data_IF_202004934180
#
_entry.id   IF_202004934180
#
_cell.length_a   1.000
_cell.length_b   1.000
_cell.length_c   1.000
_cell.angle_alpha   90.00
_cell.angle_beta   90.00
_cell.angle_gamma   90.00
#
_symmetry.space_group_name_H-M   'P 1'
#
loop_
_entity.id
_entity.type
_entity.pdbx_description
1 polymer ?
#
# COMPACT_ATOMS: atom_id res chain seq x y z
N UNK A 1 43.79 -0.47 -25.94
CA UNK A 1 43.09 -0.72 -24.06
C UNK A 1 42.07 0.84 -24.45
N UNK A 2 40.91 0.81 -24.50
CA UNK A 2 39.80 1.53 -24.34
C UNK A 2 40.24 2.05 -23.08
N UNK A 3 39.93 3.45 -21.93
CA UNK A 3 39.42 3.91 -20.88
C UNK A 3 38.89 3.13 -20.19
N UNK A 4 38.30 2.16 -19.53
CA UNK A 4 37.41 1.53 -18.71
C UNK A 4 36.59 2.54 -17.83
N UNK A 5 38.05 3.84 -17.42
CA UNK A 5 37.31 4.43 -16.47
C UNK A 5 36.29 5.92 -17.07
N UNK A 6 36.26 5.78 -18.65
CA UNK A 6 34.98 6.84 -19.14
C UNK A 6 33.66 6.02 -18.68
N UNK A 7 33.20 4.94 -18.69
CA UNK A 7 31.82 4.51 -18.89
C UNK A 7 31.57 4.15 -17.78
N UNK A 8 32.43 4.10 -16.72
CA UNK A 8 31.65 4.07 -14.95
C UNK A 8 30.98 5.35 -15.03
N UNK A 9 32.19 6.14 -14.97
CA UNK A 9 31.91 7.65 -15.11
C UNK A 9 30.46 8.55 -15.79
N UNK A 10 30.08 7.47 -16.75
CA UNK A 10 28.89 7.80 -17.29
C UNK A 10 27.48 7.97 -16.23
N UNK A 11 27.93 6.97 -15.05
CA UNK A 11 26.68 6.52 -13.98
C UNK A 11 26.34 7.72 -13.45
N UNK A 12 27.47 8.77 -12.97
CA UNK A 12 27.16 9.97 -12.04
C UNK A 12 26.63 11.00 -12.93
N UNK A 13 26.64 10.96 -13.76
CA UNK A 13 25.88 11.69 -14.87
C UNK A 13 24.41 11.80 -14.95
N UNK A 14 23.98 10.55 -15.11
CA UNK A 14 22.43 10.34 -14.99
C UNK A 14 21.93 10.60 -14.31
N UNK A 15 21.56 10.75 -12.57
CA UNK A 15 20.84 11.33 -11.61
C UNK A 15 19.77 10.52 -11.47
N UNK A 16 18.76 11.48 -11.50
CA UNK A 16 17.43 10.25 -10.40
C UNK A 16 16.83 9.06 -11.46
N UNK A 17 16.47 8.28 -11.42
CA UNK A 17 15.69 7.25 -11.79
C UNK A 17 14.59 7.66 -12.39
N UNK A 18 13.93 7.28 -13.27
CA UNK A 18 12.70 7.54 -14.05
C UNK A 18 12.35 5.87 -13.22
N UNK A 19 10.99 6.57 -12.48
CA UNK A 19 10.23 4.87 -11.99
C UNK A 19 8.63 5.42 -12.95
N UNK A 20 9.11 3.81 -13.89
CA UNK A 20 7.83 3.41 -14.60
C UNK A 20 8.04 3.79 -16.21
N UNK A 21 9.69 3.63 -16.27
CA UNK A 21 9.68 3.60 -17.97
C UNK A 21 10.73 2.09 -17.72
N UNK A 22 10.82 1.52 -18.86
CA UNK A 22 11.84 0.61 -19.11
C UNK A 22 13.43 0.83 -18.99
N UNK A 23 14.25 -0.08 -18.19
CA UNK A 23 15.13 0.12 -17.52
C UNK A 23 16.47 0.49 -18.83
N UNK A 24 17.00 2.05 -18.53
CA UNK A 24 18.19 2.80 -19.49
C UNK A 24 19.36 1.02 -19.88
N UNK A 25 19.63 1.10 -21.10
CA UNK A 25 20.27 0.13 -21.81
C UNK A 25 21.96 0.51 -21.08
N UNK A 26 22.32 0.22 -20.37
CA UNK A 26 23.35 0.30 -19.21
C UNK A 26 24.99 0.12 -20.30
N UNK A 27 24.72 -1.04 -21.38
CA UNK A 27 25.52 -1.74 -22.10
C UNK A 27 25.73 -0.46 -23.00
N UNK A 28 24.72 -0.15 -23.82
CA UNK A 28 24.85 0.85 -24.49
C UNK A 28 25.75 2.49 -24.11
N UNK A 29 25.67 2.46 -22.92
CA UNK A 29 26.75 3.54 -22.47
C UNK A 29 28.08 3.37 -22.85
N UNK A 30 28.46 1.67 -22.70
CA UNK A 30 29.67 1.21 -22.99
C UNK A 30 30.53 0.37 -21.82
N UNK A 31 29.42 -0.27 -20.87
CA UNK A 31 29.65 -0.59 -19.25
C UNK A 31 29.99 -2.28 -20.31
N UNK A 32 30.63 -3.13 -19.94
CA UNK A 32 30.94 -4.18 -19.77
C UNK A 32 31.51 -5.34 -18.86
N UNK A 33 31.67 -6.07 -18.83
CA UNK A 33 32.19 -7.36 -17.56
C UNK A 33 33.81 -6.53 -17.05
N UNK A 34 34.48 -5.78 -17.92
CA UNK A 34 35.98 -5.19 -18.01
C UNK A 34 36.08 -4.63 -16.43
N UNK A 35 34.80 -3.76 -16.69
CA UNK A 35 33.95 -2.51 -15.61
C UNK A 35 33.56 -3.17 -14.14
N UNK A 36 33.31 -4.82 -14.49
CA UNK A 36 32.71 -5.28 -12.98
C UNK A 36 33.72 -5.11 -11.93
N UNK A 37 35.15 -4.99 -11.81
CA UNK A 37 35.77 -4.65 -10.04
C UNK A 37 35.58 -3.54 -10.03
N UNK A 38 35.36 -2.20 -10.65
CA UNK A 38 35.16 -0.72 -10.18
C UNK A 38 33.96 -0.80 -9.76
N UNK A 39 32.71 -1.60 -10.78
CA UNK A 39 31.17 -1.42 -10.48
C UNK A 39 30.73 -1.91 -8.57
N UNK A 40 32.06 -3.04 -8.93
CA UNK A 40 31.89 -3.60 -7.53
C UNK A 40 31.96 -2.67 -6.39
N UNK A 41 33.83 -2.30 -6.34
CA UNK A 41 33.95 -1.31 -5.32
C UNK A 41 33.05 -0.11 -5.03
N UNK A 42 32.40 0.42 -6.12
CA UNK A 42 31.01 1.52 -6.26
C UNK A 42 30.17 1.31 -5.29
N UNK A 43 29.67 0.06 -5.56
CA UNK A 43 28.21 -0.42 -5.12
C UNK A 43 28.57 -0.80 -3.18
N UNK A 44 29.40 -0.34 -2.52
CA UNK A 44 29.79 -0.60 -1.47
C UNK A 44 30.49 0.76 -1.00
N UNK A 45 30.44 1.83 -1.97
CA UNK A 45 31.20 2.85 -0.92
C UNK A 45 30.37 3.41 -0.30
N UNK A 46 30.66 3.70 0.96
CA UNK A 46 30.02 4.51 1.76
C UNK A 46 29.84 6.29 1.47
N UNK A 47 30.37 6.77 0.96
CA UNK A 47 30.09 7.74 0.41
C UNK A 47 29.19 8.27 -0.80
N UNK A 48 28.67 7.27 -1.59
CA UNK A 48 27.55 7.09 -2.38
C UNK A 48 26.44 6.72 -1.95
N UNK A 49 27.06 5.94 -0.81
CA UNK A 49 25.19 5.57 0.42
C UNK A 49 24.67 6.39 0.75
N UNK A 50 25.43 7.26 1.49
CA UNK A 50 24.96 8.48 2.37
C UNK A 50 25.46 9.57 1.46
N UNK A 51 25.26 10.18 0.03
CA UNK A 51 25.57 10.96 -0.60
C UNK A 51 24.13 12.24 -0.26
N UNK A 52 24.04 13.44 -0.72
CA UNK A 52 23.25 13.81 -0.32
C UNK A 52 21.83 13.57 -0.91
N UNK A 53 20.51 14.00 -0.57
CA UNK A 53 19.62 13.23 -1.69
C UNK A 53 19.17 14.46 -2.74
N UNK A 54 19.75 15.55 -3.07
CA UNK A 54 19.98 16.59 -3.86
C UNK A 54 20.98 16.39 -5.02
N UNK A 55 21.94 15.36 -4.35
CA UNK A 55 23.21 15.04 -5.36
C UNK A 55 22.99 13.72 -6.55
N UNK A 56 23.48 14.05 -7.83
CA UNK A 56 23.07 12.73 -8.55
C UNK A 56 23.80 12.01 -8.12
N UNK A 57 24.84 11.77 -7.24
CA UNK A 57 25.74 10.35 -6.66
C UNK A 57 25.02 9.74 -5.67
N UNK A 58 23.93 9.77 -5.25
CA UNK A 58 22.55 9.14 -4.46
C UNK A 58 22.12 8.13 -5.33
N UNK A 59 21.90 8.47 -6.47
CA UNK A 59 21.21 7.25 -7.47
C UNK A 59 22.45 7.08 -8.05
N UNK A 60 23.62 6.88 -8.09
CA UNK A 60 25.21 6.27 -8.32
C UNK A 60 24.53 4.46 -8.05
N UNK A 61 24.77 3.82 -6.69
CA UNK A 61 24.52 2.46 -6.23
C UNK A 61 23.20 1.95 -7.23
N UNK A 62 21.75 2.59 -7.64
CA UNK A 62 21.12 1.98 -8.64
C UNK A 62 21.21 1.77 -9.40
N UNK A 63 21.27 2.54 -9.89
CA UNK A 63 22.29 2.52 -11.75
C UNK A 63 23.43 1.72 -11.28
N UNK A 64 24.20 1.25 -10.55
CA UNK A 64 25.48 0.02 -10.51
C UNK A 64 24.43 -1.18 -10.65
N UNK A 65 23.16 -1.43 -9.80
CA UNK A 65 22.61 -2.49 -9.53
C UNK A 65 21.96 -2.98 -10.70
N UNK A 66 21.12 -2.21 -11.34
CA UNK A 66 20.45 -1.98 -12.91
C UNK A 66 21.48 -2.85 -13.87
N UNK A 67 22.89 -2.00 -13.99
CA UNK A 67 24.34 -2.26 -14.34
C UNK A 67 24.83 -4.21 -14.54
N UNK A 68 24.77 -4.28 -13.43
CA UNK A 68 25.35 -5.56 -12.98
C UNK A 68 24.33 -6.82 -13.09
N UNK A 69 22.92 -6.20 -12.91
CA UNK A 69 21.76 -6.95 -13.87
C UNK A 69 21.93 -6.95 -15.81
N UNK A 70 22.21 -6.47 -15.96
CA UNK A 70 22.54 -6.53 -17.20
C UNK A 70 23.68 -6.93 -18.09
N UNK A 71 24.73 -7.30 -17.09
CA UNK A 71 26.14 -7.64 -17.61
C UNK A 71 25.84 -9.21 -17.37
N UNK A 72 25.01 -9.36 -16.53
CA UNK A 72 24.65 -10.93 -15.98
C UNK A 72 25.65 -11.93 -15.73
N UNK A 73 26.66 -11.28 -15.12
CA UNK A 73 27.82 -11.93 -14.43
C UNK A 73 27.65 -12.69 -13.10
N UNK A 74 27.72 -14.02 -12.90
CA UNK A 74 27.25 -14.48 -11.58
C UNK A 74 28.41 -14.03 -10.57
N UNK A 75 30.00 -13.55 -10.90
CA UNK A 75 30.74 -12.79 -9.81
C UNK A 75 30.30 -11.38 -9.44
N UNK A 76 29.12 -11.25 -9.28
CA UNK A 76 28.94 -10.13 -8.84
C UNK A 76 27.75 -10.51 -7.55
N UNK A 77 27.17 -11.47 -7.55
CA UNK A 77 26.79 -12.15 -6.67
C UNK A 77 26.42 -12.09 -4.92
N UNK A 78 28.51 -12.66 -4.59
CA UNK A 78 28.22 -12.54 -3.52
C UNK A 78 28.31 -11.02 -2.84
N UNK A 79 28.69 -9.69 -3.62
CA UNK A 79 28.69 -7.88 -2.98
C UNK A 79 27.18 -8.05 -3.38
N UNK A 80 26.37 -8.49 -3.99
CA UNK A 80 24.99 -8.15 -4.20
C UNK A 80 24.09 -8.38 -2.92
N UNK A 81 24.48 -9.93 -2.65
CA UNK A 81 23.55 -10.61 -1.71
C UNK A 81 24.34 -9.47 -0.03
N UNK A 82 25.30 -9.25 -0.18
CA UNK A 82 25.96 -8.71 1.17
C UNK A 82 25.41 -7.21 1.17
N UNK A 83 25.14 -6.72 0.36
CA UNK A 83 24.37 -5.39 0.51
C UNK A 83 22.40 -5.72 0.46
N UNK A 84 21.98 -6.50 0.74
CA UNK A 84 20.82 -6.72 1.14
C UNK A 84 20.54 -6.66 2.52
N UNK A 85 21.39 -6.57 3.43
CA UNK A 85 21.46 -6.54 4.93
C UNK A 85 21.88 -4.97 4.94
N UNK A 86 22.24 -3.83 4.26
CA UNK A 86 22.39 -2.68 4.35
C UNK A 86 21.29 -1.99 3.86
N UNK A 87 20.88 -2.69 2.76
CA UNK A 87 19.66 -1.83 1.80
C UNK A 87 18.51 -2.08 2.53
N UNK A 88 18.17 -2.51 3.74
CA UNK A 88 16.80 -3.06 3.93
C UNK A 88 15.76 -1.45 4.34
N UNK A 89 16.40 -0.26 4.21
CA UNK A 89 15.63 0.83 4.49
C UNK A 89 15.70 1.65 2.93
N UNK A 90 16.25 0.92 2.06
CA UNK A 90 16.10 1.77 0.93
C UNK A 90 14.67 1.18 0.03
N UNK A 91 13.28 1.99 -0.08
CA UNK A 91 12.35 1.43 -0.77
C UNK A 91 12.62 1.26 -2.16
N UNK A 92 13.95 1.83 -3.08
CA UNK A 92 13.97 0.86 -3.89
C UNK A 92 14.54 -0.60 -4.19
N UNK A 93 15.57 -0.48 -3.15
CA UNK A 93 16.04 -2.28 -2.83
C UNK A 93 15.34 -3.37 -3.29
N UNK A 94 14.25 -2.93 -2.55
CA UNK A 94 12.87 -4.22 -2.04
C UNK A 94 12.57 -4.27 -3.75
N UNK A 95 12.19 -3.61 -4.59
CA UNK A 95 11.81 -4.07 -5.57
C UNK A 95 12.83 -4.15 -7.06
N UNK A 96 13.95 -3.19 -6.70
CA UNK A 96 14.78 -3.50 -7.95
C UNK A 96 15.48 -5.01 -7.67
N UNK A 97 16.40 -5.12 -6.46
CA UNK A 97 17.21 -6.15 -6.40
C UNK A 97 16.81 -7.69 -6.97
N UNK A 98 15.15 -8.11 -6.52
CA UNK A 98 14.71 -9.00 -6.68
C UNK A 98 15.10 -9.24 -8.59
N UNK A 99 14.67 -8.26 -9.65
CA UNK A 99 14.95 -8.37 -10.70
C UNK A 99 16.27 -8.27 -11.35
N UNK A 100 17.81 -7.67 -10.40
CA UNK A 100 18.82 -7.98 -10.85
C UNK A 100 19.23 -8.84 -10.77
N UNK A 101 19.01 -9.83 -9.57
CA UNK A 101 18.85 -11.32 -9.23
C UNK A 101 18.54 -12.15 -10.52
N UNK A 102 17.08 -11.57 -10.96
CA UNK A 102 16.66 -12.48 -11.87
C UNK A 102 17.80 -12.43 -13.19
N UNK A 103 17.41 -11.18 -13.38
CA UNK A 103 18.48 -10.99 -14.55
C UNK A 103 20.04 -11.62 -14.99
N UNK A 104 20.89 -11.91 -13.62
CA UNK A 104 22.03 -13.07 -13.16
C UNK A 104 21.78 -14.62 -13.54
N UNK A 105 20.03 -14.81 -13.09
CA UNK A 105 19.68 -15.99 -13.58
C UNK A 105 20.06 -17.11 -12.73
N UNK A 106 19.79 -18.43 -13.17
CA UNK A 106 20.13 -19.92 -12.28
C UNK A 106 21.30 -19.60 -10.96
N UNK A 107 22.36 -18.88 -11.38
CA UNK A 107 23.32 -18.98 -10.79
C UNK A 107 23.34 -18.46 -8.97
N UNK A 108 21.93 -17.30 -9.29
CA UNK A 108 22.34 -17.22 -7.91
C UNK A 108 21.04 -17.38 -6.70
N UNK A 109 20.41 -18.73 -7.54
CA UNK A 109 19.42 -19.56 -6.95
C UNK A 109 20.18 -19.94 -5.30
N UNK A 110 21.03 -20.69 -5.37
CA UNK A 110 21.84 -21.37 -4.36
C UNK A 110 22.30 -20.53 -3.42
N UNK A 111 22.96 -19.42 -3.74
CA UNK A 111 23.27 -18.20 -2.97
C UNK A 111 21.93 -17.79 -2.46
N UNK A 112 21.32 -17.16 -2.91
CA UNK A 112 19.86 -16.41 -2.15
C UNK A 112 18.93 -17.26 -1.91
N UNK A 113 19.00 -18.69 -1.93
CA UNK A 113 18.34 -19.90 -0.96
C UNK A 113 18.69 -19.91 0.32
N UNK A 114 20.38 -20.01 0.04
CA UNK A 114 21.24 -20.25 1.79
C UNK A 114 21.19 -18.93 2.70
N UNK A 115 20.82 -17.81 1.75
CA UNK A 115 20.30 -16.67 2.23
C UNK A 115 19.19 -16.33 2.93
N UNK A 116 18.35 -16.57 2.53
CA UNK A 116 16.42 -17.02 2.58
C UNK A 116 16.64 -18.09 4.16
N UNK A 117 17.43 -19.08 4.31
CA UNK A 117 17.80 -19.62 5.81
C UNK A 117 18.42 -19.40 6.25
N UNK A 118 19.24 -18.53 6.11
CA UNK A 118 19.97 -17.78 6.85
C UNK A 118 19.38 -17.12 8.23
N UNK A 119 19.23 -17.50 9.42
CA UNK A 119 18.40 -16.80 10.31
C UNK A 119 19.17 -15.39 11.22
N UNK A 120 20.78 -15.22 10.56
CA UNK A 120 20.78 -13.81 11.44
C UNK A 120 20.89 -12.76 10.41
N UNK A 121 20.21 -13.36 8.96
CA UNK A 121 19.98 -12.11 8.25
C UNK A 121 18.63 -11.25 8.41
N UNK A 122 18.59 -10.01 7.95
CA UNK A 122 17.34 -9.72 8.16
C UNK A 122 15.95 -9.76 7.87
N UNK A 123 15.19 -9.98 8.68
CA UNK A 123 14.25 -10.26 8.00
C UNK A 123 13.67 -9.81 6.36
N UNK A 124 13.73 -8.39 6.20
CA UNK A 124 13.58 -7.71 5.06
C UNK A 124 14.68 -8.52 4.04
N UNK A 125 15.59 -8.16 4.62
CA UNK A 125 16.80 -8.76 3.46
C UNK A 125 16.29 -10.28 3.02
N UNK A 126 15.85 -11.10 3.97
CA UNK A 126 15.16 -12.58 3.33
C UNK A 126 14.04 -12.64 3.00
N UNK A 127 13.02 -11.49 2.95
CA UNK A 127 12.05 -11.17 1.67
C UNK A 127 12.57 -10.91 0.36
N UNK A 128 13.47 -10.38 0.25
CA UNK A 128 14.25 -9.35 -0.55
C UNK A 128 14.71 -10.91 -1.55
N UNK A 129 15.51 -11.77 -0.90
CA UNK A 129 15.98 -13.04 -1.30
C UNK A 129 14.67 -13.86 -2.06
N UNK A 130 13.49 -13.97 -1.28
CA UNK A 130 12.55 -15.43 -1.78
C UNK A 130 11.80 -14.50 -2.55
N UNK A 131 11.36 -12.98 -2.74
CA UNK A 131 11.26 -12.67 -4.06
C UNK A 131 11.81 -12.73 -5.31
N UNK A 132 13.36 -12.71 -5.41
CA UNK A 132 14.22 -13.12 -6.52
C UNK A 132 14.59 -14.23 -6.73
N UNK A 133 14.16 -15.32 -5.90
CA UNK A 133 13.93 -16.73 -6.32
C UNK A 133 12.77 -17.22 -6.92
N UNK A 134 11.29 -16.48 -6.64
CA UNK A 134 10.10 -16.22 -7.94
C UNK A 134 10.66 -15.78 -8.94
N UNK A 135 11.20 -14.27 -8.75
CA UNK A 135 11.55 -13.90 -10.32
C UNK A 135 12.28 -14.68 -11.02
N UNK A 136 13.41 -15.22 -10.76
CA UNK A 136 14.08 -16.47 -11.44
C UNK A 136 13.71 -17.08 -11.77
N UNK A 137 12.36 -18.06 -11.09
CA UNK A 137 11.82 -19.06 -11.69
C UNK A 137 10.71 -18.86 -12.04
N UNK A 138 10.24 -17.74 -12.26
CA UNK A 138 9.07 -17.17 -13.33
C UNK A 138 9.28 -16.60 -15.13
N UNK A 139 11.07 -15.98 -14.75
CA UNK A 139 11.72 -15.90 -15.95
C UNK A 139 12.26 -17.72 -16.82
N UNK A 140 12.58 -18.15 -15.91
CA UNK A 140 12.80 -19.71 -16.54
C UNK A 140 12.74 -20.69 -15.32
N UNK A 141 11.02 -21.00 -16.16
CA UNK A 141 10.61 -22.06 -15.28
C UNK A 141 11.32 -23.34 -15.49
N UNK A 142 11.88 -24.31 -16.06
CA UNK A 142 13.02 -25.12 -15.86
C UNK A 142 13.32 -25.14 -14.50
N UNK A 143 13.91 -24.12 -13.74
CA UNK A 143 14.52 -24.11 -12.54
C UNK A 143 13.45 -23.36 -11.19
N UNK A 144 12.07 -23.57 -11.45
CA UNK A 144 11.03 -23.51 -10.56
C UNK A 144 11.11 -24.36 -9.49
N UNK A 145 11.41 -26.15 -10.15
CA UNK A 145 11.66 -26.57 -8.69
C UNK A 145 12.84 -26.37 -7.65
N UNK A 146 14.13 -25.47 -8.47
CA UNK A 146 14.92 -25.42 -6.91
C UNK A 146 14.02 -24.06 -5.99
N UNK A 147 13.84 -23.14 -6.76
CA UNK A 147 13.03 -22.00 -6.10
C UNK A 147 12.46 -22.16 -4.90
N UNK A 148 11.24 -22.85 -5.37
CA UNK A 148 10.16 -23.84 -4.37
C UNK A 148 11.02 -24.63 -3.68
N UNK A 149 11.66 -25.34 -3.93
CA UNK A 149 12.60 -26.44 -2.70
C UNK A 149 12.72 -25.28 -1.61
N UNK A 150 13.61 -23.95 -1.79
CA UNK A 150 14.22 -23.20 -0.75
C UNK A 150 12.86 -22.70 0.12
N UNK A 151 11.82 -22.45 -0.65
CA UNK A 151 11.27 -21.34 -0.18
C UNK A 151 10.12 -22.63 0.87
N UNK A 152 9.52 -23.56 0.18
CA UNK A 152 9.28 -24.62 0.73
C UNK A 152 10.47 -25.02 2.35
N UNK A 153 11.13 -24.65 1.93
CA UNK A 153 11.94 -25.18 3.43
C UNK A 153 12.34 -24.01 4.29
N UNK A 154 12.05 -23.13 3.77
CA UNK A 154 11.76 -21.41 5.06
C UNK A 154 10.24 -21.63 5.40
N UNK A 155 9.46 -22.06 4.93
CA UNK A 155 7.94 -22.41 5.89
C UNK A 155 8.26 -23.70 6.71
N UNK A 156 8.99 -24.35 6.35
CA UNK A 156 9.22 -25.63 7.47
C UNK A 156 9.82 -25.15 8.53
N UNK A 157 10.50 -23.97 8.70
CA UNK A 157 11.24 -23.78 9.91
C UNK A 157 10.12 -23.12 11.37
N UNK A 158 9.17 -23.15 10.78
CA UNK A 158 7.86 -23.13 11.94
C UNK A 158 8.14 -21.84 12.84
N UNK A 159 8.85 -20.43 12.95
CA UNK A 159 9.02 -19.52 13.66
C UNK A 159 8.00 -18.36 13.29
N UNK A 160 7.31 -17.95 14.93
CA UNK A 160 6.22 -17.37 15.15
C UNK A 160 6.55 -16.01 14.88
N UNK A 161 7.95 -15.47 14.98
CA UNK A 161 8.87 -14.25 14.80
C UNK A 161 9.22 -13.49 13.67
N UNK A 162 8.55 -13.97 12.82
CA UNK A 162 8.94 -14.06 11.37
C UNK A 162 7.59 -14.26 10.29
N UNK A 163 6.72 -13.24 11.26
CA UNK A 163 5.22 -13.73 10.51
C UNK A 163 4.89 -13.18 8.91
N UNK A 164 5.94 -12.20 9.32
CA UNK A 164 5.52 -11.49 7.47
C UNK A 164 6.33 -12.18 6.45
N UNK A 165 8.19 -12.48 6.88
CA UNK A 165 8.58 -13.38 6.10
C UNK A 165 7.64 -15.00 5.76
N UNK A 166 7.13 -15.12 6.63
CA UNK A 166 6.76 -16.45 6.38
C UNK A 166 5.72 -16.29 5.01
N UNK A 167 4.33 -15.17 5.43
CA UNK A 167 3.69 -14.81 4.37
C UNK A 167 3.52 -14.75 3.45
N UNK A 168 4.94 -13.46 3.07
CA UNK A 168 5.50 -13.26 1.70
C UNK A 168 5.96 -14.51 0.99
N UNK A 169 6.88 -15.94 2.00
CA UNK A 169 6.89 -16.89 0.87
C UNK A 169 6.22 -17.41 0.84
N UNK A 170 5.00 -17.23 1.62
CA UNK A 170 3.94 -18.37 1.29
C UNK A 170 3.16 -17.68 -0.69
N UNK A 171 3.08 -16.08 -0.51
CA UNK A 171 2.67 -14.88 -1.25
C UNK A 171 3.64 -15.99 -2.71
N UNK A 172 5.02 -15.62 -2.78
CA UNK A 172 5.54 -16.99 -3.47
C UNK A 172 5.63 -18.29 -4.09
N UNK A 173 5.19 -19.28 -3.44
CA UNK A 173 4.73 -20.55 -3.31
C UNK A 173 3.33 -20.55 -4.14
N UNK A 174 2.48 -19.63 -4.14
CA UNK A 174 0.90 -19.50 -4.46
C UNK A 174 1.31 -18.88 -5.84
N UNK A 175 1.95 -17.62 -6.39
CA UNK A 175 2.23 -17.67 -7.57
C UNK A 175 2.49 -18.54 -7.98
N UNK A 176 4.15 -18.97 -7.84
CA UNK A 176 4.65 -20.39 -8.48
C UNK A 176 3.53 -21.58 -8.45
N UNK A 177 2.76 -21.25 -8.17
CA UNK A 177 1.59 -23.08 -7.98
C UNK A 177 2.21 -24.15 -7.23
N UNK A 178 2.75 -23.81 -6.27
CA UNK A 178 3.62 -24.60 -5.98
C UNK A 178 2.95 -25.82 -4.55
N UNK A 179 2.00 -26.34 -5.22
CA UNK A 179 0.54 -27.55 -5.30
C UNK A 179 1.88 -28.83 -4.25
N UNK A 180 2.98 -28.83 -4.20
CA UNK A 180 3.85 -30.00 -3.69
C UNK A 180 4.59 -29.71 -2.36
N UNK A 181 4.19 -27.87 -1.87
CA UNK A 181 4.70 -27.16 -0.84
C UNK A 181 3.37 -27.78 0.55
N UNK A 182 2.21 -27.92 -0.35
CA UNK A 182 0.76 -28.17 0.48
C UNK A 182 1.06 -28.60 2.24
N UNK A 183 1.67 -29.33 1.88
CA UNK A 183 1.76 -29.87 3.72
C UNK A 183 2.42 -28.91 4.84
N UNK A 184 3.93 -28.17 4.35
CA UNK A 184 4.10 -27.30 5.20
C UNK A 184 3.59 -25.94 5.37
N UNK A 185 2.59 -25.33 3.74
CA UNK A 185 1.85 -24.48 4.24
C UNK A 185 0.71 -24.94 5.02
N UNK A 186 -0.07 -26.06 5.13
CA UNK A 186 -0.98 -26.29 6.17
C UNK A 186 -0.46 -26.08 7.45
N UNK A 187 0.75 -26.33 7.42
CA UNK A 187 1.90 -26.87 9.12
C UNK A 187 1.76 -25.02 9.46
N UNK A 188 1.85 -24.16 8.28
CA UNK A 188 2.07 -22.83 8.67
C UNK A 188 0.45 -22.28 9.34
N UNK A 189 -0.30 -22.48 8.26
CA UNK A 189 -2.26 -21.98 8.75
C UNK A 189 -2.04 -22.88 10.00
N UNK A 190 -2.05 -24.11 10.29
CA UNK A 190 -2.54 -24.28 11.72
C UNK A 190 -1.77 -24.37 12.69
N UNK A 191 -0.91 -23.79 12.40
CA UNK A 191 0.15 -22.94 13.67
C UNK A 191 0.30 -21.51 13.98
N UNK A 192 -0.83 -20.91 13.39
CA UNK A 192 -1.22 -19.21 12.97
C UNK A 192 0.31 -18.60 12.85
N UNK A 193 0.72 -18.95 11.63
CA UNK A 193 2.05 -18.72 11.25
C UNK A 193 2.14 -17.45 10.32
N UNK A 194 1.04 -17.18 9.59
CA UNK A 194 1.08 -16.49 8.20
C UNK A 194 -0.50 -15.39 9.16
N UNK A 195 -0.18 -13.62 8.38
CA UNK A 195 -1.28 -12.63 8.00
C UNK A 195 -1.87 -13.37 7.65
N UNK A 196 -3.48 -13.96 8.06
CA UNK A 196 -4.74 -14.26 6.80
C UNK A 196 -5.47 -13.01 6.50
N UNK A 197 -4.77 -11.57 6.41
CA UNK A 197 -5.38 -10.40 5.74
C UNK A 197 -4.88 -10.46 4.37
N UNK A 198 -3.76 -11.11 4.26
CA UNK A 198 -2.46 -10.84 3.09
C UNK A 198 -3.12 -11.93 2.32
N UNK A 199 -2.78 -13.19 2.94
CA UNK A 199 -3.49 -14.36 1.99
C UNK A 199 -4.63 -15.24 1.98
N UNK A 200 -5.30 -14.41 2.94
CA UNK A 200 -6.18 -15.24 3.51
C UNK A 200 -5.97 -16.66 4.33
N UNK A 201 -7.26 -17.45 4.70
CA UNK A 201 -7.09 -18.49 5.36
C UNK A 201 -7.18 -19.97 4.34
N UNK A 202 -6.32 -21.81 5.17
CA UNK A 202 -6.20 -22.22 4.24
C UNK A 202 -6.89 -22.80 3.11
N UNK A 203 -8.82 -22.44 3.10
CA UNK A 203 -9.47 -22.73 1.93
C UNK A 203 -8.91 -21.68 0.87
N UNK A 204 -8.62 -20.38 1.09
CA UNK A 204 -8.21 -19.31 0.18
C UNK A 204 -6.98 -19.85 -0.77
N UNK A 205 -6.05 -19.92 0.28
CA UNK A 205 -4.55 -20.77 -0.31
C UNK A 205 -4.81 -22.21 -1.43
N UNK A 206 -5.57 -23.13 -0.86
CA UNK A 206 -5.93 -24.43 -1.77
C UNK A 206 -6.72 -23.98 -2.78
N UNK A 207 -7.79 -22.46 -2.90
CA UNK A 207 -8.47 -22.48 -3.90
C UNK A 207 -7.01 -21.62 -4.70
N UNK A 208 -6.53 -20.72 -4.59
CA UNK A 208 -4.89 -19.92 -5.41
C UNK A 208 -4.00 -20.95 -5.83
N UNK A 209 -4.15 -22.25 -5.33
CA UNK A 209 -3.39 -23.44 -5.58
C UNK A 209 -3.97 -24.03 -6.15
N UNK A 210 -5.13 -24.35 -6.35
CA UNK A 210 -6.03 -25.57 -7.82
C UNK A 210 -5.89 -26.75 -7.31
N UNK A 211 -5.60 -26.79 -5.88
CA UNK A 211 -6.17 -27.71 -5.05
C UNK A 211 -7.73 -27.89 -4.24
N UNK A 212 -8.51 -26.73 -4.49
CA UNK A 212 -10.06 -26.77 -4.67
C UNK A 212 -10.50 -25.61 -5.35
N UNK A 213 -11.57 -26.25 -5.44
CA UNK A 213 -12.71 -25.27 -6.96
C UNK A 213 -13.43 -24.58 -5.96
N UNK A 214 -13.81 -24.67 -4.72
CA UNK A 214 -14.79 -23.89 -3.72
C UNK A 214 -14.66 -23.60 -2.60
N UNK A 215 -15.32 -22.75 -2.10
CA UNK A 215 -15.03 -22.87 -0.24
C UNK A 215 -16.05 -23.72 0.29
N UNK A 216 -15.62 -24.52 1.28
CA UNK A 216 -16.74 -25.16 1.98
C UNK A 216 -16.93 -24.31 3.44
N UNK A 217 -16.67 -23.01 4.14
CA UNK A 217 -17.08 -22.48 4.86
C UNK A 217 -17.22 -20.97 4.78
N UNK A 218 -17.90 -20.71 5.08
CA UNK A 218 -18.28 -19.04 4.73
C UNK A 218 -16.64 -18.62 4.99
N UNK A 219 -16.66 -17.57 4.56
CA UNK A 219 -15.08 -16.93 4.29
C UNK A 219 -15.49 -15.76 5.70
N UNK A 220 -14.10 -16.09 6.14
CA UNK A 220 -13.76 -14.88 7.52
C UNK A 220 -13.56 -13.72 7.13
N UNK A 221 -14.48 -12.89 7.65
CA UNK A 221 -13.69 -11.11 7.99
C UNK A 221 -12.38 -11.17 8.46
N UNK A 222 -11.46 -10.86 7.25
CA UNK A 222 -9.95 -10.92 7.68
C UNK A 222 -9.57 -9.63 8.08
N UNK A 223 -10.21 -8.30 7.71
CA UNK A 223 -10.19 -7.15 8.40
C UNK A 223 -10.54 -7.14 9.85
N UNK A 224 -11.60 -7.79 10.20
CA UNK A 224 -11.87 -7.91 11.90
C UNK A 224 -10.94 -9.08 12.34
N UNK A 225 -10.33 -9.81 11.84
CA UNK A 225 -9.25 -11.03 12.57
C UNK A 225 -8.41 -10.25 12.97
N UNK A 226 -8.04 -9.86 11.70
CA UNK A 226 -6.41 -8.78 11.71
C UNK A 226 -6.58 -7.83 12.90
N UNK A 227 -7.28 -7.24 13.03
CA UNK A 227 -7.93 -5.70 13.98
C UNK A 227 -8.15 -6.40 15.21
N UNK A 228 -8.58 -7.87 15.39
CA UNK A 228 -8.35 -8.13 17.00
C UNK A 228 -6.61 -8.90 17.48
N UNK A 229 -6.43 -9.75 16.62
CA UNK A 229 -5.28 -9.73 16.58
C UNK A 229 -3.97 -8.80 17.30
N UNK A 230 -3.93 -7.42 16.69
CA UNK A 230 -3.55 -6.55 16.85
C UNK A 230 -3.71 -5.85 17.98
N UNK A 231 -5.01 -5.93 18.83
CA UNK A 231 -5.39 -5.56 20.11
C UNK A 231 -4.94 -6.61 21.39
N UNK A 232 -4.43 -7.77 21.00
CA UNK A 232 -4.15 -9.08 21.83
C UNK A 232 -2.47 -9.54 21.81
N UNK A 233 -2.02 -8.84 20.80
CA UNK A 233 -0.44 -8.38 20.70
C UNK A 233 -0.15 -7.90 22.18
N UNK A 234 1.53 -8.66 23.09
CA UNK A 234 1.88 -7.67 24.15
C UNK A 234 2.50 -6.39 23.64
N UNK A 235 2.41 -4.98 24.71
CA UNK A 235 3.10 -4.37 23.82
C UNK A 235 4.38 -4.70 23.35
N UNK A 236 4.91 -4.45 22.78
CA UNK A 236 6.24 -4.41 22.38
C UNK A 236 7.16 -3.98 23.82
N UNK A 237 8.38 -4.26 24.25
CA UNK A 237 8.80 -3.14 25.33
C UNK A 237 9.32 -2.43 24.38
N UNK A 238 9.62 -0.92 24.61
CA UNK A 238 10.50 -0.18 23.55
C UNK A 238 12.01 -0.64 23.77
N UNK A 239 12.58 -1.40 22.83
CA UNK A 239 13.97 -1.56 22.59
C UNK A 239 14.93 0.18 22.27
N UNK A 240 15.23 -0.04 22.25
CA UNK A 240 15.97 1.52 21.94
C UNK A 240 16.70 1.88 20.56
N UNK A 241 15.67 1.98 19.03
CA UNK A 241 16.82 3.03 18.52
C UNK A 241 16.11 3.87 18.11
N UNK A 242 16.27 5.10 18.02
CA UNK A 242 15.87 6.09 17.51
C UNK A 242 15.28 6.27 15.77
N UNK A 243 14.34 5.21 15.80
CA UNK A 243 13.97 5.07 14.18
C UNK A 243 12.85 6.37 14.47
N UNK A 244 13.22 7.14 13.54
CA UNK A 244 12.12 8.05 13.10
C UNK A 244 10.73 7.34 12.24
N UNK A 245 10.31 6.86 13.71
CA UNK A 245 8.70 6.00 13.08
C UNK A 245 7.80 7.15 12.14
N UNK A 246 8.11 7.45 11.07
CA UNK A 246 6.68 8.26 9.61
C UNK A 246 5.59 7.54 10.68
N UNK A 247 4.69 8.64 10.81
CA UNK A 247 4.11 8.35 11.35
C UNK A 247 2.66 8.10 10.17
N UNK A 248 1.53 7.14 10.38
CA UNK A 248 0.54 6.68 8.93
C UNK A 248 0.58 7.83 8.01
N UNK A 249 -0.19 9.27 8.90
CA UNK A 249 -0.57 10.57 8.33
C UNK A 249 0.65 11.10 6.90
N UNK A 250 1.88 11.05 7.54
CA UNK A 250 3.24 11.25 7.13
C UNK A 250 3.39 10.29 5.61
N UNK A 251 3.02 9.36 5.68
CA UNK A 251 3.28 8.23 4.85
C UNK A 251 2.17 8.61 3.68
N UNK A 252 1.41 8.36 4.21
CA UNK A 252 -0.36 9.05 3.20
C UNK A 252 -0.03 10.18 2.70
N UNK A 253 0.64 11.22 3.49
CA UNK A 253 0.78 12.77 2.54
C UNK A 253 1.89 12.37 1.61
N UNK A 254 2.91 11.14 1.44
CA UNK A 254 4.04 10.97 0.46
C UNK A 254 3.05 10.70 -0.76
N UNK A 255 1.99 9.61 -0.41
CA UNK A 255 1.54 9.08 -1.93
C UNK A 255 0.90 10.16 -2.24
N UNK A 256 -0.21 11.09 -1.67
CA UNK A 256 -0.78 12.23 -1.76
C UNK A 256 0.07 13.25 -2.63
N UNK A 257 0.56 13.58 -2.27
CA UNK A 257 1.41 14.38 -2.57
C UNK A 257 2.51 14.03 -4.32
N UNK A 258 3.00 12.65 -4.37
CA UNK A 258 3.39 12.17 -5.75
C UNK A 258 2.12 11.34 -6.71
N UNK A 259 1.49 11.17 -6.10
CA UNK A 259 0.46 10.68 -7.13
C UNK A 259 -1.05 11.83 -7.41
N UNK A 260 -0.59 12.52 -6.84
CA UNK A 260 -2.28 13.47 -6.82
C UNK A 260 -1.89 14.52 -7.54
N UNK A 261 -2.82 15.25 -8.22
CA UNK A 261 -3.30 16.30 -8.94
C UNK A 261 -4.29 17.15 -8.39
N UNK A 262 -4.15 18.57 -9.26
CA UNK A 262 -5.24 19.55 -9.02
C UNK A 262 -6.46 19.67 -8.19
N UNK A 263 -6.88 18.71 -8.04
CA UNK A 263 -8.44 17.82 -7.85
C UNK A 263 -7.81 16.87 -7.25
N UNK A 264 -6.95 16.57 -6.39
CA UNK A 264 -6.44 15.08 -5.65
C UNK A 264 -7.23 15.93 -3.90
N UNK A 265 -7.49 15.18 -2.54
CA UNK A 265 -7.50 15.65 -1.25
C UNK A 265 -5.53 15.82 -1.32
N UNK A 266 -5.15 16.68 -0.52
CA UNK A 266 -3.63 16.79 -0.68
C UNK A 266 -2.69 17.44 0.62
N UNK A 267 -3.51 16.64 1.58
CA UNK A 267 -3.23 16.20 3.00
C UNK A 267 -3.92 15.53 4.19
N UNK A 268 -3.26 15.23 4.99
CA UNK A 268 -3.45 14.06 6.11
C UNK A 268 -4.69 14.76 6.60
N UNK A 269 -4.91 16.41 7.28
CA UNK A 269 -5.93 16.86 7.32
C UNK A 269 -7.35 16.94 6.93
N UNK A 270 -7.19 16.99 5.57
CA UNK A 270 -8.48 16.93 4.41
C UNK A 270 -8.73 15.48 4.23
N UNK A 271 -8.05 14.97 4.66
CA UNK A 271 -7.86 13.27 4.14
C UNK A 271 -9.08 12.86 5.70
N UNK A 272 -8.59 13.10 6.85
CA UNK A 272 -9.14 12.96 7.78
C UNK A 272 -10.91 13.24 8.22
N UNK A 273 -10.86 14.96 7.19
CA UNK A 273 -12.03 15.12 7.15
C UNK A 273 -12.93 14.85 6.17
N UNK A 274 -12.48 14.05 4.97
CA UNK A 274 -13.26 13.44 3.81
C UNK A 274 -13.77 11.98 4.47
N UNK A 275 -12.76 11.12 5.37
CA UNK A 275 -13.42 10.07 6.22
C UNK A 275 -14.16 9.82 6.94
N UNK A 276 -14.10 11.33 8.19
CA UNK A 276 -15.06 11.47 8.89
C UNK A 276 -16.06 12.30 8.50
N UNK A 277 -16.64 12.19 6.98
CA UNK A 277 -18.10 12.94 6.74
C UNK A 277 -18.51 11.37 5.84
N UNK A 278 -17.54 10.43 5.55
CA UNK A 278 -17.99 9.00 5.17
C UNK A 278 -18.69 8.71 5.96
N UNK A 279 -17.92 8.47 7.14
CA UNK A 279 -17.96 7.79 7.99
C UNK A 279 -19.61 8.34 9.28
N UNK A 280 -19.79 9.56 9.30
CA UNK A 280 -20.88 10.13 9.56
C UNK A 280 -22.24 9.97 8.45
N UNK A 281 -22.15 9.39 7.43
CA UNK A 281 -23.06 9.33 6.60
C UNK A 281 -24.17 8.62 6.82
N UNK A 282 -26.11 8.71 6.34
CA UNK A 282 -26.52 8.14 6.99
C UNK A 282 -26.72 6.65 6.50
N UNK A 283 -26.16 6.31 5.40
CA UNK A 283 -25.77 5.31 4.61
C UNK A 283 -24.58 4.26 4.68
N UNK A 284 -24.35 3.76 4.21
CA UNK A 284 -22.80 2.99 4.17
C UNK A 284 -22.55 3.25 3.01
N UNK A 285 -21.09 3.97 2.34
CA UNK A 285 -20.40 3.72 1.33
C UNK A 285 -19.31 3.13 1.51
N UNK A 286 -19.65 2.60 0.08
CA UNK A 286 -18.11 1.33 0.05
C UNK A 286 -17.05 2.09 -0.62
N UNK A 287 -16.05 1.17 -0.14
CA UNK A 287 -15.11 1.60 -0.87
C UNK A 287 -14.92 1.99 -2.57
N UNK A 288 -15.15 1.19 -3.31
CA UNK A 288 -15.03 1.35 -4.48
C UNK A 288 -15.78 2.57 -4.82
N UNK A 289 -16.58 3.45 -4.12
CA UNK A 289 -17.05 4.88 -4.54
C UNK A 289 -16.38 6.31 -3.99
N UNK A 290 -16.05 5.93 -2.92
CA UNK A 290 -14.93 6.70 -2.69
C UNK A 290 -13.28 6.59 -2.35
N UNK A 291 -12.85 5.74 -3.04
CA UNK A 291 -11.63 5.73 -3.25
C UNK A 291 -11.29 6.82 -4.80
N UNK A 292 -11.78 6.75 -5.72
CA UNK A 292 -11.73 7.46 -6.72
C UNK A 292 -11.92 9.08 -6.13
N UNK A 293 -12.60 9.33 -5.52
CA UNK A 293 -12.81 10.51 -4.90
C UNK A 293 -11.79 11.50 -4.40
N UNK A 294 -10.83 10.09 -3.58
CA UNK A 294 -9.69 10.87 -3.04
C UNK A 294 -8.64 11.58 -4.32
N UNK A 295 -8.73 11.10 -5.26
CA UNK A 295 -8.06 11.56 -6.54
C UNK A 295 -8.47 12.91 -7.67
N UNK A 296 -9.99 13.29 -7.26
CA UNK A 296 -10.74 13.92 -7.90
C UNK A 296 -11.99 13.24 -8.81
N UNK A 297 -11.86 11.52 -8.97
CA UNK A 297 -12.98 11.03 -9.89
C UNK A 297 -11.96 9.95 -10.55
N UNK A 298 -13.04 8.89 -11.03
CA UNK A 298 -12.10 7.64 -11.91
C UNK A 298 -11.42 8.28 -13.21
N UNK A 299 -11.62 9.58 -13.11
CA UNK A 299 -10.49 10.01 -14.67
C UNK A 299 -9.23 10.04 -14.84
N UNK A 300 -9.26 10.91 -13.08
CA UNK A 300 -7.84 11.31 -12.90
C UNK A 300 -7.67 10.39 -11.24
N UNK A 301 -7.65 8.96 -11.67
CA UNK A 301 -7.01 8.33 -10.48
C UNK A 301 -6.09 7.59 -11.22
N UNK A 302 -4.76 7.94 -10.12
CA UNK A 302 -3.25 7.58 -10.76
C UNK A 302 -3.43 6.43 -11.47
N UNK A 303 -1.93 6.00 -11.60
CA UNK A 303 -1.45 4.74 -12.13
C UNK A 303 -0.41 4.51 -11.73
N UNK A 304 -0.71 3.44 -10.38
CA UNK A 304 0.65 3.22 -9.84
C UNK A 304 1.64 2.59 -10.40
N UNK A 305 2.79 2.79 -9.91
CA UNK A 305 3.91 2.71 -10.82
C UNK A 305 3.60 0.78 -10.89
N UNK A 306 3.37 -0.39 -9.72
CA UNK A 306 3.12 -1.40 -9.66
C UNK A 306 1.91 -1.75 -8.79
N UNK A 307 1.76 -3.11 -8.65
CA UNK A 307 0.56 -3.34 -8.12
C UNK A 307 0.77 -3.44 -6.30
N UNK A 308 1.97 -3.81 -6.10
CA UNK A 308 2.27 -3.28 -4.76
C UNK A 308 2.21 -1.92 -4.20
N UNK A 309 2.78 -1.32 -5.71
CA UNK A 309 2.29 -0.24 -4.48
C UNK A 309 1.30 0.38 -4.23
N UNK A 310 -0.09 0.19 -5.49
CA UNK A 310 -1.17 0.44 -5.30
C UNK A 310 -1.92 -0.60 -3.74
N UNK A 311 -1.30 -1.57 -3.77
CA UNK A 311 -1.55 -2.18 -2.06
C UNK A 311 -1.49 -1.93 -1.31
N UNK A 312 0.08 -1.01 -1.03
CA UNK A 312 0.52 -0.65 -0.21
C UNK A 312 -0.37 0.61 0.46
N UNK A 313 -0.55 1.67 -0.97
CA UNK A 313 -1.65 2.56 -0.64
C UNK A 313 -2.77 2.56 -0.15
N UNK A 314 -3.63 1.27 -0.66
CA UNK A 314 -4.49 0.96 -0.25
C UNK A 314 -5.31 0.32 1.41
N UNK A 315 -3.42 -0.18 1.38
CA UNK A 315 -4.00 -0.92 3.45
C UNK A 315 -3.68 0.84 3.96
N UNK A 316 -2.78 1.56 3.71
CA UNK A 316 -2.69 2.73 4.21
C UNK A 316 -3.82 3.39 4.37
N UNK A 317 -4.86 3.88 3.50
CA UNK A 317 -5.96 4.18 3.29
C UNK A 317 -6.83 3.82 3.97
N UNK A 318 -7.16 2.41 3.93
CA UNK A 318 -8.20 1.50 4.68
C UNK A 318 -7.30 1.48 6.18
N UNK A 319 -6.53 1.51 6.52
CA UNK A 319 -6.19 1.50 8.06
C UNK A 319 -6.63 2.89 8.61
N UNK A 320 -6.03 3.76 7.88
CA UNK A 320 -6.33 5.47 8.33
C UNK A 320 -7.84 5.50 8.46
N UNK A 321 -8.86 5.17 7.44
CA UNK A 321 -10.44 5.04 6.99
C UNK A 321 -10.68 4.20 8.40
N UNK A 322 -10.72 3.33 9.05
CA UNK A 322 -10.94 2.46 10.12
C UNK A 322 -9.93 3.08 11.06
N UNK A 323 -8.98 3.52 11.44
CA UNK A 323 -8.74 4.36 12.84
C UNK A 323 -10.00 5.46 12.96
N UNK A 324 -10.35 6.30 11.74
CA UNK A 324 -11.57 7.14 12.34
C UNK A 324 -12.53 6.38 12.74
N UNK A 325 -13.28 5.59 12.12
CA UNK A 325 -14.72 4.69 12.08
C UNK A 325 -14.34 4.22 13.82
N UNK A 326 -12.96 3.76 14.12
CA UNK A 326 -12.74 3.28 15.84
C UNK A 326 -13.32 4.35 16.63
N UNK A 327 -12.19 5.51 16.59
CA UNK A 327 -12.32 6.51 16.85
C UNK A 327 -13.79 7.30 17.17
N UNK A 328 -14.74 7.82 16.48
CA UNK A 328 -15.84 8.19 16.38
C UNK A 328 -16.84 7.04 16.70
N UNK A 329 -16.66 5.37 17.18
CA UNK A 329 -17.37 4.86 18.09
C UNK A 329 -17.21 4.32 19.09
N UNK A 330 -15.94 4.79 19.63
CA UNK A 330 -15.63 4.82 20.76
C UNK A 330 -15.73 6.26 21.78
N UNK A 331 -16.45 7.36 21.13
CA UNK A 331 -16.42 8.65 21.36
C UNK A 331 -14.68 9.26 21.57
N UNK A 332 -13.49 8.80 21.21
CA UNK A 332 -12.51 9.22 21.53
C UNK A 332 -12.08 9.93 19.93
N UNK A 333 -12.89 10.08 19.50
CA UNK A 333 -12.66 11.30 17.80
C UNK A 333 -11.98 13.04 18.60
N UNK A 334 -10.32 12.98 17.82
CA UNK A 334 -10.07 14.59 17.78
C UNK A 334 -10.27 14.91 16.29
N UNK A 335 -10.34 15.48 15.87
CA UNK A 335 -10.28 16.10 14.40
C UNK A 335 -8.62 16.01 14.00
N UNK A 336 -8.10 15.68 12.93
CA UNK A 336 -6.69 16.11 12.38
C UNK A 336 -6.71 17.50 11.61
N UNK A 337 -6.53 18.79 12.48
CA UNK A 337 -6.38 19.95 12.27
C UNK A 337 -4.77 20.13 12.11
N UNK A 338 -4.05 21.35 11.07
CA UNK A 338 -2.80 21.61 11.16
C UNK A 338 -2.54 22.90 11.94
N UNK A 339 -1.48 23.02 12.36
CA UNK A 339 -1.04 23.94 13.04
C UNK A 339 0.00 25.20 12.88
N UNK A 340 0.19 26.51 12.46
CA UNK A 340 1.11 27.19 11.95
C UNK A 340 1.74 27.93 12.83
N UNK A 341 2.82 28.10 13.41
CA UNK A 341 3.57 28.88 14.07
C UNK A 341 3.52 31.09 13.53
N UNK A 342 2.61 31.45 14.03
CA UNK A 342 3.13 32.87 13.49
C UNK A 342 3.28 33.62 14.73
N UNK A 343 4.01 34.93 14.15
CA UNK A 343 4.60 35.70 15.72
C UNK A 343 3.79 35.09 17.16
N UNK A 344 4.82 33.90 17.16
CA UNK A 344 5.02 33.42 18.83
C UNK A 344 3.64 33.00 19.04
N UNK A 345 2.56 32.77 18.16
CA UNK A 345 1.40 32.15 18.57
C UNK A 345 1.38 30.77 17.33
N UNK A 346 0.53 29.99 18.17
CA UNK A 346 -0.03 28.74 17.48
C UNK A 346 -1.10 28.64 17.10
N UNK A 347 -1.64 29.37 15.35
CA UNK A 347 -3.06 29.31 14.83
C UNK A 347 -3.47 27.98 14.25
N UNK A 348 -4.46 27.16 15.21
CA UNK A 348 -5.49 26.48 14.36
C UNK A 348 -6.12 26.56 12.84
N UNK A 349 -5.74 25.27 11.80
CA UNK A 349 -6.10 25.39 10.65
C UNK A 349 -6.92 24.39 10.38
N UNK A 350 -8.17 24.64 10.40
CA UNK A 350 -9.25 23.73 10.11
C UNK A 350 -10.38 23.68 9.08
N UNK A 351 -10.06 24.79 8.00
CA UNK A 351 -10.27 24.77 6.72
C UNK A 351 -9.87 23.74 5.81
N UNK A 352 -8.49 23.51 5.57
CA UNK A 352 -8.07 22.10 5.05
C UNK A 352 -9.48 20.51 5.75
N UNK A 353 -9.17 20.60 6.77
CA UNK A 353 -10.25 19.33 7.49
C UNK A 353 -11.71 19.29 7.00
N UNK A 354 -12.75 20.94 7.04
CA UNK A 354 -13.40 21.20 6.69
C UNK A 354 -14.04 21.01 5.14
N UNK A 355 -12.85 21.27 3.92
CA UNK A 355 -12.92 21.08 2.95
C UNK A 355 -12.96 19.46 2.43
N UNK A 356 -12.30 19.25 3.16
CA UNK A 356 -12.33 17.08 3.27
C UNK A 356 -13.43 16.98 3.39
N UNK A 357 -13.92 17.45 4.16
CA UNK A 357 -15.41 16.90 5.20
C UNK A 357 -16.39 17.67 4.13
N UNK A 358 -16.78 18.46 3.60
CA UNK A 358 -17.86 18.56 2.56
C UNK A 358 -17.22 17.93 0.85
N UNK A 359 -15.99 17.72 0.90
CA UNK A 359 -15.96 16.47 -0.02
C UNK A 359 -16.41 15.68 -0.15
N UNK A 360 -16.08 14.64 1.42
CA UNK A 360 -17.20 13.41 1.93
C UNK A 360 -18.70 13.69 1.79
N UNK A 361 -19.21 14.83 2.38
CA UNK A 361 -20.80 14.90 1.70
C UNK A 361 -20.96 14.80 0.53
N UNK A 362 -20.51 15.13 -0.44
CA UNK A 362 -20.64 14.96 -2.06
C UNK A 362 -21.20 13.36 -2.19
N UNK A 363 -20.62 12.52 -1.50
CA UNK A 363 -20.97 11.38 -1.68
C UNK A 363 -22.42 10.89 -0.82
N UNK A 364 -22.90 11.69 0.03
CA UNK A 364 -24.73 11.23 0.78
C UNK A 364 -25.66 11.28 -0.35
N UNK A 365 -26.14 10.10 -0.11
CA UNK A 365 -27.73 10.26 -0.54
C UNK A 365 -28.32 11.79 -0.09
N UNK A 366 -29.42 12.02 -0.70
CA UNK A 366 -30.53 13.00 -0.18
C UNK A 366 -30.49 13.62 1.45
N UNK A 367 -30.69 14.20 1.87
CA UNK A 367 -30.97 13.85 3.42
C UNK A 367 -32.51 14.96 3.24
N UNK A 368 -33.30 14.45 3.94
CA UNK A 368 -34.63 15.17 3.83
C UNK A 368 -35.53 15.29 5.62
N UNK A 369 -36.22 15.86 5.67
CA UNK A 369 -37.06 16.40 6.49
C UNK A 369 -36.20 16.97 7.73
N UNK A 370 -36.27 16.42 9.15
CA UNK A 370 -35.68 17.27 10.20
C UNK A 370 -34.35 16.58 9.95
N UNK A 371 -34.41 15.63 9.79
CA UNK A 371 -32.74 15.45 9.33
C UNK A 371 -32.12 16.00 8.69
N UNK A 372 -32.54 16.94 7.65
CA UNK A 372 -32.04 17.90 6.69
C UNK A 372 -31.53 19.47 7.15
N UNK A 373 -32.51 19.92 8.12
CA UNK A 373 -32.49 20.88 9.30
C UNK A 373 -31.37 20.90 10.48
N UNK A 374 -31.52 19.33 10.91
CA UNK A 374 -30.50 18.95 12.23
C UNK A 374 -28.89 18.57 11.51
N UNK A 375 -28.67 18.39 10.02
CA UNK A 375 -27.55 18.14 9.35
C UNK A 375 -27.09 19.83 9.38
N UNK A 376 -27.80 20.48 8.63
CA UNK A 376 -27.74 22.20 8.04
C UNK A 376 -26.79 22.90 9.36
N UNK A 377 -27.65 22.51 10.94
CA UNK A 377 -27.41 23.26 11.65
C UNK A 377 -25.90 22.76 12.40
N UNK A 378 -25.55 21.39 12.20
CA UNK A 378 -24.50 20.99 12.64
C UNK A 378 -23.37 20.99 11.73
N UNK A 379 -23.67 21.30 10.64
CA UNK A 379 -22.83 21.48 9.49
C UNK A 379 -22.48 23.35 9.14
N UNK A 380 -22.78 24.04 9.62
CA UNK A 380 -22.89 25.55 10.16
C UNK A 380 -20.91 25.52 10.03
N UNK A 381 -20.45 25.12 11.33
CA UNK A 381 -18.82 25.45 11.13
C UNK A 381 -18.09 24.74 10.33
N UNK A 382 -18.69 23.93 9.76
CA UNK A 382 -18.01 22.94 8.56
C UNK A 382 -17.74 23.76 7.09
N UNK A 383 -19.33 24.43 7.17
CA UNK A 383 -19.38 25.20 5.61
C UNK A 383 -18.43 26.58 5.80
N UNK A 384 -18.76 27.20 6.63
CA UNK A 384 -18.46 28.36 7.14
C UNK A 384 -16.80 28.40 6.32
N UNK A 385 -15.90 27.16 6.73
CA UNK A 385 -14.61 26.85 6.72
C UNK A 385 -14.05 26.43 5.99
N UNK A 386 -14.93 25.18 5.09
CA UNK A 386 -14.69 24.01 4.24
C UNK A 386 -15.31 25.16 2.52
N UNK A 387 -15.97 26.24 2.41
CA UNK A 387 -16.63 26.53 1.25
C UNK A 387 -15.77 28.10 0.74
N UNK A 388 -15.57 28.45 -0.29
CA UNK A 388 -14.92 29.90 -1.05
C UNK A 388 -16.04 30.54 -0.66
N UNK A 389 -17.78 30.63 -0.21
CA UNK A 389 -18.27 30.90 -0.16
C UNK A 389 -18.57 32.18 0.90
N UNK A 390 -17.43 31.61 1.96
CA UNK A 390 -17.93 32.50 3.26
C UNK A 390 -16.60 33.06 3.88
N UNK A 391 -15.76 33.45 2.70
CA UNK A 391 -14.61 34.34 3.10
C UNK A 391 -14.34 35.33 3.53
N UNK A 392 -15.69 35.98 2.78
CA UNK A 392 -15.46 37.62 3.35
C UNK A 392 -16.63 37.78 4.20
N UNK A 393 -17.69 36.66 5.17
CA UNK A 393 -17.53 36.60 6.32
C UNK A 393 -16.67 36.53 6.97
N UNK A 394 -16.39 35.78 7.26
CA UNK A 394 -15.15 35.46 8.12
C UNK A 394 -13.67 36.59 8.38
N UNK A 395 -13.69 37.54 7.16
CA UNK A 395 -12.99 38.67 7.57
C UNK A 395 -13.49 39.39 8.45
N UNK A 396 -14.72 39.55 8.01
CA UNK A 396 -15.56 40.30 9.45
C UNK A 396 -16.27 39.48 10.43
N UNK A 397 -15.77 38.27 10.86
CA UNK A 397 -16.17 37.81 12.38
C UNK A 397 -14.88 38.57 12.77
N UNK A 398 -14.99 38.45 14.41
CA UNK A 398 -14.82 39.02 15.50
C UNK A 398 -13.48 37.60 15.51
N UNK A 399 -12.32 37.57 16.12
CA UNK A 399 -11.84 36.49 16.56
C UNK A 399 -12.06 35.38 17.67
N UNK A 400 -12.72 36.04 18.54
CA UNK A 400 -13.59 35.14 19.38
C UNK A 400 -15.16 34.34 18.89
N UNK A 401 -15.09 34.77 17.67
CA UNK A 401 -16.27 34.11 17.04
C UNK A 401 -16.05 33.08 16.19
N UNK A 402 -15.09 33.28 15.44
CA UNK A 402 -14.29 32.40 14.70
C UNK A 402 -13.63 31.09 15.66
N UNK A 403 -13.05 31.23 16.94
CA UNK A 403 -12.58 30.18 17.77
C UNK A 403 -13.57 30.12 18.10
N UNK A 404 -15.03 30.15 18.62
CA UNK A 404 -16.13 29.89 19.20
C UNK A 404 -16.90 29.13 17.62
N UNK A 405 -16.90 29.14 16.61
CA UNK A 405 -17.13 28.15 15.17
C UNK A 405 -15.83 27.11 15.08
N UNK A 406 -14.58 27.21 15.49
CA UNK A 406 -13.70 26.48 15.23
C UNK A 406 -13.60 25.34 16.70
N UNK A 407 -14.26 25.71 17.69
CA UNK A 407 -14.46 24.80 18.92
C UNK A 407 -15.75 23.90 19.01
N UNK A 408 -16.64 24.23 17.84
CA UNK A 408 -17.75 23.44 17.25
C UNK A 408 -17.62 22.40 16.68
N UNK A 409 -16.58 22.44 15.68
CA UNK A 409 -16.66 21.22 14.82
C UNK A 409 -16.57 19.81 14.84
N UNK A 410 -15.90 19.68 16.24
CA UNK A 410 -15.15 18.27 16.76
C UNK A 410 -16.55 17.62 17.27
N UNK A 411 -17.45 18.25 17.99
CA UNK A 411 -18.55 18.27 19.22
C UNK A 411 -19.59 18.54 17.80
N UNK A 412 -19.86 18.62 16.86
CA UNK A 412 -21.11 18.92 16.12
C UNK A 412 -20.90 17.62 14.83
N UNK A 413 -19.73 17.30 14.98
CA UNK A 413 -18.91 16.03 13.82
C UNK A 413 -19.55 14.74 15.00
N UNK A 414 -19.25 14.73 16.31
CA UNK A 414 -19.84 13.38 17.12
C UNK A 414 -21.45 13.26 17.05
N UNK A 415 -22.04 14.62 17.20
CA UNK A 415 -23.39 14.83 17.02
C UNK A 415 -23.72 14.15 15.96
N UNK A 416 -23.75 14.52 14.73
CA UNK A 416 -23.93 14.02 13.79
C UNK A 416 -23.76 12.50 13.29
N UNK A 417 -22.35 12.08 13.73
CA UNK A 417 -22.11 10.62 13.98
C UNK A 417 -23.22 10.10 14.46
N UNK A 418 -23.58 10.37 15.83
CA UNK A 418 -24.27 9.52 16.87
C UNK A 418 -25.96 9.27 16.11
N UNK A 419 -26.26 10.49 15.62
CA UNK A 419 -27.55 10.94 15.17
C UNK A 419 -27.79 9.57 13.91
N UNK A 420 -26.91 9.71 12.95
CA UNK A 420 -27.13 8.58 11.88
C UNK A 420 -26.41 7.33 11.78
N UNK A 421 -25.71 7.35 12.57
CA UNK A 421 -25.07 5.69 13.12
C UNK A 421 -26.36 5.01 13.55
N UNK A 422 -26.98 5.71 14.36
CA UNK A 422 -28.34 4.78 15.08
C UNK A 422 -29.21 4.60 14.34
N UNK A 423 -29.68 5.25 12.80
CA UNK A 423 -30.56 5.17 11.98
C UNK A 423 -30.26 3.89 10.83
N UNK A 424 -28.45 3.71 11.05
CA UNK A 424 -28.20 2.71 9.72
C UNK A 424 -28.77 1.61 10.57
N UNK A 425 -29.62 1.33 9.24
CA UNK A 425 -29.83 -0.17 9.02
C UNK A 425 -28.73 -1.03 8.81
N UNK A 426 -28.70 -2.16 9.43
CA UNK A 426 -27.72 -3.23 8.52
C UNK A 426 -28.39 -3.12 7.45
N UNK A 427 -27.60 -2.91 6.32
CA UNK A 427 -27.89 -2.64 4.77
C UNK A 427 -28.71 -4.12 4.98
N UNK A 428 -30.05 -4.46 4.48
CA UNK A 428 -30.42 -5.20 3.75
C UNK A 428 -30.43 -5.61 2.63
N UNK A 429 -30.14 -7.18 2.87
CA UNK A 429 -29.66 -7.98 1.49
C UNK A 429 -30.62 -7.37 0.14
N UNK A 430 -29.61 -6.75 -0.51
CA UNK A 430 -30.21 -6.44 -1.96
C UNK A 430 -30.53 -7.83 -2.61
N UNK A 431 -31.54 -8.51 -2.28
CA UNK A 431 -32.02 -9.32 -3.35
C UNK A 431 -32.62 -8.70 -4.17
N UNK A 432 -31.47 -8.89 -5.82
CA UNK A 432 -31.72 -8.63 -6.77
C UNK A 432 -33.60 -9.15 -7.35
N UNK A 433 -34.36 -7.80 -7.24
CA UNK A 433 -35.61 -8.18 -7.57
C UNK A 433 -35.87 -8.63 -9.44
N UNK A 434 -34.52 -8.45 -10.33
CA UNK A 434 -35.02 -9.42 -11.05
C UNK A 434 -34.34 -10.72 -10.84
N UNK A 435 -35.34 -11.18 -11.05
CA UNK A 435 -35.41 -13.24 -11.00
C UNK A 435 -33.52 -13.44 -11.98
N UNK A 436 -32.90 -14.03 -11.85
CA UNK A 436 -31.50 -14.17 -12.71
C UNK A 436 -32.12 -14.70 -13.52
N UNK A 437 -31.96 -14.23 -15.46
CA UNK A 437 -32.92 -14.96 -15.51
C UNK A 437 -31.70 -16.18 -15.95
N UNK A 438 -32.18 -17.08 -15.68
CA UNK A 438 -31.79 -18.32 -16.14
C UNK A 438 -30.98 -18.96 -17.71
N UNK A 439 -30.10 -18.95 -17.85
CA UNK A 439 -29.05 -19.56 -19.15
C UNK A 439 -30.20 -19.51 -20.31
N UNK A 440 -30.88 -20.18 -20.32
CA UNK A 440 -32.17 -20.63 -21.04
C UNK A 440 -33.01 -19.55 -21.38
N UNK A 441 -33.58 -18.74 -20.63
CA UNK A 441 -34.73 -17.75 -20.66
C UNK A 441 -34.47 -16.83 -21.63
N UNK A 442 -35.44 -16.26 -22.02
CA UNK A 442 -35.14 -14.38 -22.79
C UNK A 442 -34.58 -13.63 -22.44
N UNK A 443 -33.41 -13.27 -22.84
CA UNK A 443 -32.61 -12.23 -22.51
C UNK A 443 -33.00 -10.80 -22.43
N UNK A 444 -32.70 -10.25 -20.73
CA UNK A 444 -33.56 -9.01 -20.52
C UNK A 444 -33.00 -7.88 -21.42
N UNK A 445 -32.37 -7.80 -22.24
CA UNK A 445 -31.94 -6.62 -22.99
C UNK A 445 -32.58 -6.86 -24.54
N UNK A 446 -33.62 -7.11 -24.51
CA UNK A 446 -35.10 -6.97 -25.33
C UNK A 446 -34.75 -7.53 -26.80
N UNK A 447 -33.50 -8.34 -26.97
CA UNK A 447 -33.34 -9.01 -27.86
C UNK A 447 -34.04 -10.03 -28.51
N UNK A 448 -35.18 -10.58 -27.73
CA UNK A 448 -36.27 -11.83 -27.66
C UNK A 448 -34.83 -13.68 -28.40
N UNK A 449 -33.79 -13.39 -28.12
CA UNK A 449 -32.96 -14.81 -27.78
C UNK A 449 -32.52 -15.31 -26.19
N UNK A 450 -32.12 -16.49 -26.16
CA UNK A 450 -31.66 -16.88 -25.37
C UNK A 450 -30.59 -16.30 -24.71
N UNK A 451 -30.86 -15.97 -22.84
CA UNK A 451 -29.53 -15.11 -22.09
C UNK A 451 -28.35 -15.65 -22.59
N UNK A 452 -27.77 -17.09 -22.93
CA UNK A 452 -26.74 -17.78 -23.28
C UNK A 452 -26.20 -17.04 -24.66
N UNK A 453 -27.15 -16.86 -25.67
CA UNK A 453 -26.48 -16.53 -26.86
C UNK A 453 -26.52 -15.32 -27.34
N UNK A 454 -26.93 -14.36 -26.78
CA UNK A 454 -26.98 -12.58 -26.40
C UNK A 454 -26.05 -11.93 -25.65
N UNK A 455 -25.90 -12.54 -24.51
CA UNK A 455 -25.29 -11.90 -23.40
C UNK A 455 -24.11 -12.32 -22.96
N UNK A 456 -23.88 -13.66 -23.40
CA UNK A 456 -23.23 -14.20 -22.77
C UNK A 456 -21.71 -15.22 -23.19
N UNK A 457 -21.46 -14.10 -24.69
CA UNK A 457 -20.47 -14.50 -25.14
C UNK A 457 -19.55 -12.81 -25.09
#
# INVERSE_FOLDING_TARGET
MKNNNDAVQKLFTLGEIEHNTPWIDYLRLGLSKDDLPQLLELLTDSTLLNAPVESKEVWVPQHIWRTLGQLADDSAIPELLASFNTLIHDHNAASELPIVMAMIGVAAQQPLGDFLLGTHNSEVARIIAAQALQNIAEKIPASRTFSVTYLTKQCALLDKTTLDLNTLVLCNLIDLKAVESIKEIQALCQHQMIDLFTVGDLEDIEIALGLRDERETERPDYGYVYSREQQNQPALEPGSTEEIEISLDEELEGYLLEYGNDQSIYNSSSLDGFFTAITCSPTTILPSKWMPVIWGGEKVTPSFPDQATANLFTSAIMTFYNQIVRALRSQTYSALFLQREYQDETVLIVDEWCVGFMRGLTLWQPVAGDDLERLKQLLKPITLFGTAHHIDELKEMSQSAIETQQAAIEENTRQLFDHFVTQRRPSGIIVNETPNAGRNDPCPCGSGKKFKKCCLH
#
